data_IF_995098055567
#
_entry.id   IF_995098055567
#
_cell.length_a   1.000
_cell.length_b   1.000
_cell.length_c   1.000
_cell.angle_alpha   90.00
_cell.angle_beta   90.00
_cell.angle_gamma   90.00
#
_symmetry.space_group_name_H-M   'P 1'
#
loop_
_entity.id
_entity.type
_entity.pdbx_description
1 polymer ?
#
# COMPACT_ATOMS: atom_id res chain seq x y z
N UNK A 1 30.54 3.72 -15.80
CA UNK A 1 30.07 5.21 -15.31
C UNK A 1 28.59 4.68 -14.87
N UNK A 2 28.26 4.55 -14.21
CA UNK A 2 26.45 4.79 -13.74
C UNK A 2 25.91 6.06 -13.50
N UNK A 3 25.36 6.59 -14.79
CA UNK A 3 24.76 8.10 -14.27
C UNK A 3 24.13 7.83 -13.45
N UNK A 4 24.50 8.54 -12.49
CA UNK A 4 23.06 8.89 -11.21
C UNK A 4 22.27 9.49 -11.43
N UNK A 5 21.25 8.93 -11.41
CA UNK A 5 19.38 9.64 -11.98
C UNK A 5 19.00 10.83 -10.59
N UNK A 6 18.87 11.76 -11.11
CA UNK A 6 18.01 13.10 -10.72
C UNK A 6 16.88 12.76 -9.87
N UNK A 7 16.77 12.65 -8.50
CA UNK A 7 15.58 12.50 -7.98
C UNK A 7 14.71 13.64 -7.79
N UNK A 8 15.27 14.78 -8.17
CA UNK A 8 14.74 16.50 -7.87
C UNK A 8 13.83 16.60 -8.46
N UNK A 9 13.94 15.12 -10.26
CA UNK A 9 13.15 15.87 -11.20
C UNK A 9 11.64 15.09 -10.91
N UNK A 10 11.46 14.19 -9.78
CA UNK A 10 10.34 13.29 -9.86
C UNK A 10 9.55 14.38 -8.89
N UNK A 11 8.02 13.75 -9.09
CA UNK A 11 7.06 14.22 -8.29
C UNK A 11 5.96 12.68 -8.74
N UNK A 12 4.94 13.03 -6.92
CA UNK A 12 3.94 11.57 -7.00
C UNK A 12 2.64 12.66 -8.02
N UNK A 13 2.54 11.75 -9.08
CA UNK A 13 0.84 11.70 -9.43
C UNK A 13 -0.16 10.98 -8.41
N UNK A 14 -0.97 10.96 -7.89
CA UNK A 14 -2.00 10.64 -7.10
C UNK A 14 -3.22 10.94 -7.47
N UNK A 15 -4.44 10.05 -7.75
CA UNK A 15 -5.55 9.69 -8.16
C UNK A 15 -6.61 9.46 -7.31
N UNK A 16 -7.36 10.00 -6.64
CA UNK A 16 -8.63 9.37 -5.94
C UNK A 16 -9.72 8.13 -6.93
N UNK A 17 -9.65 7.21 -6.80
CA UNK A 17 -10.78 6.52 -6.97
C UNK A 17 -11.73 5.97 -6.45
N UNK A 18 -12.34 6.63 -5.20
CA UNK A 18 -13.39 6.16 -4.73
C UNK A 18 -14.46 7.18 -4.59
N UNK A 19 -14.09 8.68 -4.88
CA UNK A 19 -14.91 9.55 -5.22
C UNK A 19 -16.32 9.66 -6.04
N UNK A 20 -17.25 9.59 -6.11
CA UNK A 20 -18.23 9.45 -6.88
C UNK A 20 -18.07 9.79 -8.07
N UNK A 21 -18.82 8.65 -8.98
CA UNK A 21 -18.87 9.06 -10.66
C UNK A 21 -18.41 10.26 -11.49
N UNK A 22 -17.38 10.30 -11.85
CA UNK A 22 -17.07 11.32 -12.35
C UNK A 22 -15.49 11.73 -12.41
N UNK A 23 -14.51 11.24 -12.29
CA UNK A 23 -12.90 11.85 -12.18
C UNK A 23 -13.19 13.68 -12.32
N UNK A 24 -13.01 13.91 -11.06
CA UNK A 24 -12.31 15.13 -10.49
C UNK A 24 -11.22 15.06 -10.27
N UNK A 25 -10.29 15.85 -11.65
CA UNK A 25 -8.87 15.68 -11.93
C UNK A 25 -8.36 16.70 -10.70
N UNK A 26 -7.97 16.75 -9.61
CA UNK A 26 -7.18 17.23 -8.74
C UNK A 26 -6.09 18.22 -9.24
N UNK A 27 -6.31 19.16 -10.21
CA UNK A 27 -5.25 19.82 -10.45
C UNK A 27 -4.84 20.22 -9.28
N UNK A 28 -3.31 20.13 -9.29
CA UNK A 28 -2.49 20.93 -8.96
C UNK A 28 -2.27 21.77 -9.81
N UNK A 29 -2.77 22.99 -9.75
CA UNK A 29 -2.80 24.71 -10.49
C UNK A 29 -1.66 24.66 -11.59
N UNK A 30 -2.28 24.73 -12.89
CA UNK A 30 -1.51 25.01 -13.62
C UNK A 30 -0.73 24.09 -14.67
N UNK A 31 -1.39 23.73 -15.90
CA UNK A 31 -0.98 24.20 -17.17
C UNK A 31 -1.64 23.34 -17.89
N UNK A 32 -2.52 24.08 -18.84
CA UNK A 32 -3.16 23.49 -19.75
C UNK A 32 -1.41 23.33 -21.00
N UNK A 33 -1.52 22.34 -21.25
CA UNK A 33 -2.02 22.63 -23.49
C UNK A 33 -1.01 21.03 -23.38
N UNK A 34 -1.59 20.65 -24.92
CA UNK A 34 -1.56 19.45 -25.74
C UNK A 34 -0.80 18.41 -25.92
N UNK A 35 -2.02 17.40 -26.02
CA UNK A 35 -1.59 16.34 -25.42
C UNK A 35 -1.36 15.03 -26.77
N UNK A 36 0.10 14.79 -26.57
CA UNK A 36 0.87 13.97 -28.34
C UNK A 36 0.37 12.67 -27.65
N UNK A 37 -0.48 11.60 -28.57
CA UNK A 37 -0.87 10.83 -28.99
C UNK A 37 -0.23 9.93 -28.70
N UNK A 38 0.28 9.13 -28.31
CA UNK A 38 1.03 7.65 -28.06
C UNK A 38 0.27 7.02 -26.95
N UNK A 39 -0.89 6.87 -27.30
CA UNK A 39 -1.65 5.69 -26.32
C UNK A 39 -0.84 3.98 -26.14
N UNK A 40 -0.45 4.56 -25.32
CA UNK A 40 0.13 3.16 -24.71
C UNK A 40 -1.80 2.26 -23.90
N UNK A 41 -1.77 1.51 -24.73
CA UNK A 41 -2.98 0.66 -24.67
C UNK A 41 -3.32 -0.18 -23.31
N UNK A 42 -2.41 0.13 -22.42
CA UNK A 42 -2.51 -0.20 -21.03
C UNK A 42 -3.39 0.74 -20.04
N UNK A 43 -3.16 1.83 -20.29
CA UNK A 43 -3.88 2.53 -19.29
C UNK A 43 -5.43 2.41 -19.43
N UNK A 44 -6.47 1.82 -18.07
CA UNK A 44 -7.52 1.50 -18.28
C UNK A 44 -8.87 2.53 -18.22
N UNK A 45 -9.19 2.56 -20.05
CA UNK A 45 -10.22 4.15 -20.03
C UNK A 45 -11.41 3.72 -19.14
N UNK A 46 -11.13 4.67 -17.79
CA UNK A 46 -12.22 4.74 -16.55
C UNK A 46 -13.35 5.81 -17.40
N UNK A 47 -13.47 6.17 -18.49
CA UNK A 47 -14.47 7.13 -18.91
C UNK A 47 -16.30 6.52 -18.79
N UNK A 48 -16.33 5.30 -18.68
CA UNK A 48 -17.26 4.82 -19.19
C UNK A 48 -17.75 3.47 -17.49
N UNK A 49 -18.03 3.72 -16.77
CA UNK A 49 -18.83 3.31 -15.81
C UNK A 49 -20.12 3.50 -14.76
N UNK A 50 -21.29 3.28 -15.61
CA UNK A 50 -22.53 2.82 -14.49
C UNK A 50 -22.76 4.43 -14.24
N UNK A 51 -24.52 4.79 -14.70
CA UNK A 51 -25.19 5.36 -14.42
C UNK A 51 -26.08 4.66 -13.26
N UNK A 52 -26.24 4.62 -12.16
CA UNK A 52 -26.87 4.36 -10.82
C UNK A 52 -27.31 4.94 -9.91
N UNK A 53 -28.13 4.75 -9.19
CA UNK A 53 -28.71 6.14 -8.33
C UNK A 53 -27.88 6.11 -7.23
N UNK A 54 -27.64 7.60 -7.28
CA UNK A 54 -26.22 7.91 -6.18
C UNK A 54 -26.14 8.16 -5.17
N UNK A 55 -27.17 7.30 -4.19
CA UNK A 55 -27.17 7.28 -2.10
C UNK A 55 -26.11 6.15 -1.94
N UNK A 56 -25.05 5.48 -3.03
CA UNK A 56 -24.40 4.42 -2.70
C UNK A 56 -22.72 4.46 -2.47
N UNK A 57 -22.54 5.44 -1.90
CA UNK A 57 -21.31 5.55 -0.72
C UNK A 57 -21.31 4.55 -0.09
N UNK A 58 -21.41 3.28 -0.24
CA UNK A 58 -20.90 2.12 0.49
C UNK A 58 -20.26 2.12 1.26
N UNK A 59 -18.82 2.78 1.07
CA UNK A 59 -17.60 2.58 2.11
C UNK A 59 -17.19 4.25 2.29
N UNK A 60 -18.04 4.84 3.00
CA UNK A 60 -17.03 6.27 3.38
C UNK A 60 -15.72 6.25 4.04
N UNK A 61 -15.45 5.14 4.81
CA UNK A 61 -14.20 4.50 5.50
C UNK A 61 -12.95 4.30 4.44
N UNK A 62 -13.53 3.75 3.54
CA UNK A 62 -12.32 3.21 2.58
C UNK A 62 -12.10 4.47 1.34
N UNK A 63 -10.95 4.68 1.56
CA UNK A 63 -10.22 5.36 0.46
C UNK A 63 -9.15 4.70 -1.18
N UNK A 64 -9.05 4.64 -2.17
CA UNK A 64 -8.48 3.97 -3.00
C UNK A 64 -7.63 4.97 -3.36
N UNK A 65 -6.55 5.21 -3.75
CA UNK A 65 -5.80 5.73 -4.76
C UNK A 65 -4.64 5.21 -5.56
N UNK A 66 -4.89 5.34 -6.90
CA UNK A 66 -3.88 5.68 -7.88
C UNK A 66 -2.73 5.85 -7.64
N UNK A 67 -1.38 5.67 -7.72
CA UNK A 67 -0.16 6.80 -7.43
C UNK A 67 0.70 6.41 -8.50
N UNK A 68 1.29 7.16 -9.44
CA UNK A 68 2.45 7.19 -10.26
C UNK A 68 3.75 8.10 -10.54
N UNK A 69 4.47 7.63 -10.37
CA UNK A 69 5.86 8.04 -10.31
C UNK A 69 6.58 8.68 -11.54
N UNK A 70 6.22 9.80 -11.72
CA UNK A 70 6.38 10.60 -12.96
C UNK A 70 7.35 12.02 -13.20
N UNK A 71 8.46 12.04 -14.45
CA UNK A 71 9.51 13.31 -13.99
C UNK A 71 8.47 14.40 -14.44
N UNK A 72 9.10 15.58 -13.50
CA UNK A 72 8.33 16.54 -13.57
C UNK A 72 8.41 17.38 -15.68
N UNK A 73 9.51 17.17 -16.31
CA UNK A 73 9.80 17.64 -17.42
C UNK A 73 9.08 17.36 -18.55
N UNK A 74 8.63 16.21 -18.65
CA UNK A 74 7.43 15.42 -19.44
C UNK A 74 6.67 14.75 -18.73
N UNK A 75 6.37 14.73 -17.67
CA UNK A 75 5.46 14.00 -16.87
C UNK A 75 5.60 12.83 -16.94
N UNK A 76 6.35 11.98 -17.56
CA UNK A 76 6.91 10.48 -18.41
C UNK A 76 6.91 9.54 -17.07
N UNK A 77 5.81 8.71 -16.92
CA UNK A 77 5.29 7.53 -15.89
C UNK A 77 6.63 7.19 -15.89
N UNK A 78 7.58 6.29 -14.96
CA UNK A 78 8.72 5.46 -14.31
C UNK A 78 8.58 4.53 -13.51
N UNK A 79 7.67 4.66 -12.68
CA UNK A 79 6.82 3.55 -11.80
C UNK A 79 5.31 4.18 -11.56
N UNK A 80 4.98 3.05 -10.42
CA UNK A 80 3.89 3.39 -9.92
C UNK A 80 3.28 2.32 -8.79
N UNK A 81 1.76 2.50 -7.84
CA UNK A 81 1.64 1.21 -7.09
C UNK A 81 0.15 2.27 -6.18
N UNK A 82 -0.49 1.28 -6.50
CA UNK A 82 -1.94 1.35 -5.02
C UNK A 82 -1.75 1.71 -3.69
N UNK A 83 -2.58 2.68 -3.37
CA UNK A 83 -2.92 2.47 -1.81
C UNK A 83 -4.79 2.60 -1.47
N UNK A 84 -4.28 1.71 -0.40
CA UNK A 84 -6.11 1.70 0.36
C UNK A 84 -5.70 2.70 1.87
N UNK A 85 -6.66 3.51 1.84
CA UNK A 85 -6.61 4.44 3.25
C UNK A 85 -7.90 4.09 3.75
N UNK A 86 -7.87 3.26 5.15
CA UNK A 86 -8.96 2.99 5.73
C UNK A 86 -8.39 4.01 7.43
N UNK A 87 -10.17 4.38 7.41
CA UNK A 87 -10.48 5.62 7.72
C UNK A 87 -11.53 4.63 9.44
N UNK A 88 -10.66 4.66 10.36
CA UNK A 88 -11.32 4.35 11.71
C UNK A 88 -11.77 5.77 12.26
N UNK A 89 -12.97 6.33 11.79
CA UNK A 89 -13.38 7.35 12.86
C UNK A 89 -13.43 6.67 14.25
N UNK A 90 -12.74 7.48 15.18
CA UNK A 90 -12.59 7.94 16.69
C UNK A 90 -13.79 7.53 17.84
N UNK A 91 -14.78 6.82 16.92
CA UNK A 91 -15.87 6.56 17.32
C UNK A 91 -16.40 5.29 16.99
N UNK A 92 -15.63 4.31 16.32
CA UNK A 92 -16.29 3.23 15.32
C UNK A 92 -16.16 2.23 16.03
N UNK A 93 -15.26 1.78 16.70
CA UNK A 93 -14.17 0.76 17.20
C UNK A 93 -14.73 0.33 18.52
N UNK A 94 -15.95 0.68 19.06
CA UNK A 94 -16.74 0.95 20.30
C UNK A 94 -18.38 0.45 20.32
N UNK A 95 -18.70 1.31 18.92
CA UNK A 95 -20.46 1.62 18.88
C UNK A 95 -20.45 1.31 17.51
N UNK A 96 -19.65 1.38 16.56
CA UNK A 96 -20.28 0.84 15.11
C UNK A 96 -18.95 0.06 14.50
N UNK A 97 -19.71 -1.05 14.18
CA UNK A 97 -19.35 -1.98 13.91
C UNK A 97 -17.65 -2.38 13.24
N UNK A 98 -17.39 -3.65 14.11
CA UNK A 98 -16.29 -4.81 13.65
C UNK A 98 -15.13 -3.84 12.54
N UNK A 99 -14.37 -2.87 12.35
CA UNK A 99 -13.50 -2.71 11.03
C UNK A 99 -12.97 -3.84 10.72
N UNK A 100 -12.64 -4.98 11.06
CA UNK A 100 -11.98 -5.92 10.31
C UNK A 100 -13.11 -6.85 9.42
N UNK A 101 -14.42 -7.08 10.13
CA UNK A 101 -15.40 -7.67 9.86
C UNK A 101 -15.73 -6.73 7.95
N UNK A 102 -15.48 -5.13 8.34
CA UNK A 102 -15.23 -4.30 7.69
C UNK A 102 -14.84 -4.64 5.91
N UNK A 103 -13.49 -4.91 6.27
CA UNK A 103 -12.20 -5.12 5.76
C UNK A 103 -12.72 -6.49 4.96
N UNK A 104 -13.16 -8.01 5.82
CA UNK A 104 -12.93 -9.06 4.25
C UNK A 104 -14.47 -8.77 3.76
N UNK A 105 -15.81 -7.83 4.14
CA UNK A 105 -16.52 -7.81 3.81
C UNK A 105 -16.99 -6.81 2.48
N UNK A 106 -15.57 -5.85 1.87
CA UNK A 106 -15.16 -5.15 1.39
C UNK A 106 -15.28 -5.52 0.13
N UNK A 107 -16.10 -4.59 -0.94
CA UNK A 107 -16.19 -4.93 -2.43
C UNK A 107 -15.24 -4.10 -2.83
N UNK A 108 -15.02 -3.16 -2.44
CA UNK A 108 -14.16 -2.40 -3.12
C UNK A 108 -12.39 -2.27 -2.11
N UNK A 109 -12.66 -3.02 -1.11
CA UNK A 109 -11.41 -3.54 -0.44
C UNK A 109 -10.01 -4.67 -1.24
N UNK A 110 -11.12 -5.39 -2.32
CA UNK A 110 -10.24 -6.32 -3.05
C UNK A 110 -9.58 -7.38 -1.72
N UNK A 111 -9.30 -8.43 -2.64
CA UNK A 111 -8.54 -9.58 -1.82
C UNK A 111 -7.44 -9.35 -0.69
N UNK A 112 -6.94 -7.90 -1.06
CA UNK A 112 -5.52 -7.63 -0.86
C UNK A 112 -6.30 -6.82 1.09
N UNK A 113 -7.03 -6.25 0.97
CA UNK A 113 -7.77 -5.79 2.38
C UNK A 113 -8.59 -7.22 3.17
N UNK A 114 -8.93 -7.94 2.09
CA UNK A 114 -9.44 -9.03 2.60
C UNK A 114 -8.68 -10.26 3.74
N UNK A 115 -7.55 -10.26 2.74
CA UNK A 115 -6.11 -10.86 3.46
C UNK A 115 -5.87 -10.10 4.48
N UNK A 116 -5.17 -9.09 4.56
CA UNK A 116 -5.20 -8.46 5.70
C UNK A 116 -5.87 -8.31 6.77
N UNK A 117 -6.92 -8.48 6.65
CA UNK A 117 -7.87 -8.22 7.65
C UNK A 117 -8.05 -9.70 8.34
N UNK A 118 -8.06 -10.46 7.87
CA UNK A 118 -8.33 -12.03 8.24
C UNK A 118 -7.14 -12.41 8.93
N UNK A 119 -6.12 -12.27 8.39
CA UNK A 119 -4.55 -12.21 8.47
C UNK A 119 -4.40 -11.58 9.94
N UNK A 120 -4.93 -10.94 10.19
CA UNK A 120 -4.07 -9.92 11.39
C UNK A 120 -5.51 -9.74 12.74
N UNK A 121 -6.16 -9.89 12.13
CA UNK A 121 -7.67 -9.76 12.63
C UNK A 121 -8.33 -10.92 12.93
N UNK A 122 -8.88 -11.01 14.44
CA UNK A 122 -9.83 -12.01 14.58
C UNK A 122 -11.31 -11.85 14.67
N UNK A 123 -11.61 -12.54 13.86
CA UNK A 123 -13.16 -12.09 13.36
C UNK A 123 -14.08 -12.07 14.40
N UNK A 124 -13.56 -13.45 15.58
CA UNK A 124 -14.52 -14.11 16.85
C UNK A 124 -14.23 -13.13 18.03
N UNK A 125 -13.60 -12.27 18.15
CA UNK A 125 -12.97 -11.18 19.06
C UNK A 125 -13.10 -9.48 18.86
N UNK A 126 -14.00 -9.45 17.52
CA UNK A 126 -14.83 -8.63 17.46
C UNK A 126 -13.47 -7.66 16.48
N UNK A 127 -13.03 -8.31 15.94
CA UNK A 127 -11.70 -7.42 14.93
C UNK A 127 -10.49 -6.97 15.69
N UNK A 128 -10.39 -7.52 16.62
CA UNK A 128 -9.20 -6.96 17.64
C UNK A 128 -8.10 -8.39 16.97
N UNK A 129 -6.90 -7.73 17.26
CA UNK A 129 -5.52 -8.20 16.45
C UNK A 129 -5.24 -9.66 17.56
N UNK A 130 -5.18 -10.57 16.32
CA UNK A 130 -5.08 -11.80 16.87
C UNK A 130 -4.28 -12.05 18.28
N UNK A 131 -4.69 -12.50 19.35
CA UNK A 131 -3.87 -12.82 20.48
C UNK A 131 -2.86 -13.68 20.20
N UNK A 132 -2.56 -14.25 19.18
CA UNK A 132 -1.23 -15.10 19.08
C UNK A 132 0.23 -14.01 18.48
N UNK A 133 -0.30 -13.12 18.38
CA UNK A 133 0.53 -11.51 17.97
C UNK A 133 1.16 -10.89 19.31
N UNK A 134 0.18 -11.33 19.93
CA UNK A 134 0.17 -10.45 21.56
C UNK A 134 1.11 -11.26 22.51
N UNK A 135 1.15 -12.23 22.37
CA UNK A 135 1.47 -13.73 23.47
C UNK A 135 1.96 -14.63 22.46
N UNK A 136 3.15 -15.39 23.06
CA UNK A 136 3.56 -16.58 21.87
C UNK A 136 4.63 -16.86 21.65
N UNK A 137 5.02 -17.89 20.71
CA UNK A 137 5.62 -17.78 19.78
C UNK A 137 5.42 -17.01 18.31
N UNK A 138 4.37 -16.43 18.21
CA UNK A 138 3.96 -15.35 16.91
C UNK A 138 3.84 -14.19 17.36
N UNK A 139 4.10 -13.58 18.17
CA UNK A 139 4.83 -12.48 18.71
C UNK A 139 5.41 -11.87 17.74
N UNK A 140 6.87 -12.49 17.00
CA UNK A 140 7.53 -12.45 16.18
C UNK A 140 8.36 -10.86 17.11
N UNK A 141 8.60 -9.84 16.74
CA UNK A 141 9.59 -9.54 17.20
C UNK A 141 8.74 -8.01 18.57
N UNK A 142 7.63 -8.26 18.47
CA UNK A 142 6.77 -8.04 19.51
C UNK A 142 6.33 -5.97 19.09
N UNK A 143 6.84 -5.57 18.43
CA UNK A 143 7.28 -4.17 17.75
C UNK A 143 6.18 -3.85 17.60
N UNK A 144 4.71 -4.33 17.83
CA UNK A 144 3.58 -3.76 17.03
C UNK A 144 2.22 -4.99 18.05
N UNK A 145 1.72 -4.17 18.68
CA UNK A 145 0.51 -4.68 19.84
C UNK A 145 -1.15 -4.22 19.52
N UNK A 146 -1.57 -4.09 20.90
CA UNK A 146 -2.68 -3.70 20.44
C UNK A 146 -3.29 -2.18 20.34
N UNK A 147 -2.09 -1.67 20.11
CA UNK A 147 -2.38 -0.12 19.32
C UNK A 147 -3.17 -0.43 17.88
N UNK A 148 -2.78 -1.49 17.25
CA UNK A 148 -3.02 -1.70 15.95
C UNK A 148 -4.30 -2.06 15.86
N UNK A 149 -5.19 -2.20 17.19
CA UNK A 149 -6.95 -2.37 17.14
C UNK A 149 -7.68 -1.11 17.12
N UNK A 150 -6.70 0.17 16.96
CA UNK A 150 -7.23 1.38 16.92
C UNK A 150 -6.27 2.56 15.90
N UNK A 151 -7.33 3.52 15.34
CA UNK A 151 -6.62 4.27 14.50
C UNK A 151 -6.84 3.79 13.13
N UNK A 152 -6.59 4.90 12.60
CA UNK A 152 -6.95 4.45 10.82
C UNK A 152 -5.46 4.02 9.84
N UNK A 153 -5.73 3.19 9.27
CA UNK A 153 -4.00 2.91 8.55
C UNK A 153 -4.23 2.80 6.90
N UNK A 154 -3.20 2.79 6.09
CA UNK A 154 -3.24 2.62 5.11
C UNK A 154 -2.33 1.42 4.75
N UNK A 155 -2.68 1.25 3.23
CA UNK A 155 -2.42 -0.12 3.09
C UNK A 155 -1.56 0.07 1.65
N UNK A 156 -0.23 -0.37 1.08
CA UNK A 156 0.36 -0.59 0.15
C UNK A 156 -0.53 -1.70 -0.79
N UNK A 157 -0.88 -1.47 -2.06
CA UNK A 157 -1.76 -2.66 -2.64
C UNK A 157 -0.97 -2.77 -3.87
N UNK A 158 -1.40 -4.43 -4.04
CA UNK A 158 -1.11 -5.13 -5.22
C UNK A 158 -2.08 -5.60 -6.27
N UNK A 159 -3.11 -5.50 -5.44
CA UNK A 159 -4.49 -5.81 -6.06
C UNK A 159 -4.37 -5.22 -7.90
N UNK A 160 -4.33 -6.09 -9.15
CA UNK A 160 -4.30 -5.34 -10.16
C UNK A 160 -5.63 -5.02 -10.33
N UNK A 161 -7.21 -5.38 -9.54
CA UNK A 161 -8.44 -4.42 -10.09
C UNK A 161 -8.03 -3.04 -10.02
N UNK A 162 -7.51 -2.17 -9.24
CA UNK A 162 -7.32 -0.63 -9.47
C UNK A 162 -5.85 -0.34 -9.73
N UNK A 163 -4.85 -0.85 -9.17
CA UNK A 163 -3.41 -0.65 -10.02
C UNK A 163 -3.18 -1.94 -10.59
N UNK A 164 -3.08 -2.26 -11.55
CA UNK A 164 -2.28 -3.61 -12.58
C UNK A 164 -0.91 -4.06 -11.84
N UNK A 165 -0.32 -3.09 -11.48
CA UNK A 165 0.73 -3.76 -10.77
C UNK A 165 1.13 -2.90 -9.51
N UNK A 166 1.34 -3.58 -8.73
CA UNK A 166 2.30 -3.44 -7.08
C UNK A 166 3.03 -2.09 -7.19
N UNK A 167 3.78 -2.25 -6.11
CA UNK A 167 5.09 -1.30 -5.95
C UNK A 167 5.99 -1.59 -7.25
N UNK A 168 5.91 -0.81 -8.34
CA UNK A 168 6.55 -0.82 -10.06
C UNK A 168 7.19 -0.01 -10.03
N UNK A 169 8.30 -0.28 -10.38
CA UNK A 169 9.64 1.01 -11.46
C UNK A 169 10.17 0.17 -12.49
N UNK A 170 9.95 0.59 -13.56
CA UNK A 170 9.88 0.04 -14.79
C UNK A 170 11.58 -0.66 -14.93
N UNK A 171 12.01 -1.19 -15.44
CA UNK A 171 13.45 -1.62 -15.14
C UNK A 171 14.39 -1.30 -15.56
N UNK A 172 14.32 -0.02 -16.52
CA UNK A 172 14.95 0.89 -16.84
C UNK A 172 15.88 1.63 -15.66
N UNK A 173 15.01 1.96 -15.19
CA UNK A 173 14.65 2.83 -13.53
C UNK A 173 14.97 2.04 -12.46
N UNK A 174 15.30 1.08 -12.09
CA UNK A 174 15.68 0.40 -11.01
C UNK A 174 17.17 0.53 -10.54
N UNK A 175 17.37 0.48 -9.65
CA UNK A 175 18.37 0.38 -8.54
C UNK A 175 18.78 2.07 -8.59
N UNK A 176 18.27 2.72 -8.94
CA UNK A 176 18.40 4.01 -8.80
C UNK A 176 18.06 5.07 -7.82
N UNK A 177 17.21 4.35 -7.14
CA UNK A 177 16.45 4.85 -5.49
C UNK A 177 15.11 5.72 -5.74
N UNK A 178 14.31 5.66 -6.72
CA UNK A 178 13.35 5.93 -6.80
C UNK A 178 12.05 5.34 -6.14
N UNK A 179 12.32 3.94 -5.85
CA UNK A 179 11.32 3.34 -4.90
C UNK A 179 11.52 3.91 -3.46
N UNK A 180 12.52 4.23 -3.04
CA UNK A 180 12.60 4.66 -1.75
C UNK A 180 12.51 6.21 -1.54
N UNK A 181 12.92 6.73 -2.62
CA UNK A 181 12.26 8.50 -2.72
C UNK A 181 10.35 8.50 -2.60
N UNK A 182 10.18 7.42 -3.48
CA UNK A 182 8.82 7.73 -3.72
C UNK A 182 7.71 7.19 -2.67
N UNK A 183 8.55 6.67 -1.47
CA UNK A 183 7.80 6.04 -0.40
C UNK A 183 7.71 7.03 0.57
N UNK A 184 9.29 7.73 0.42
CA UNK A 184 9.29 9.39 1.30
C UNK A 184 8.60 10.31 1.29
N UNK A 185 8.08 10.41 0.33
CA UNK A 185 7.17 11.40 -0.61
C UNK A 185 6.06 10.83 0.17
N UNK A 186 5.12 9.62 -0.38
CA UNK A 186 4.58 9.22 0.52
C UNK A 186 4.02 9.37 2.05
N UNK A 187 5.57 9.36 2.62
CA UNK A 187 5.03 9.41 3.74
C UNK A 187 4.60 10.99 4.67
N UNK A 188 5.24 11.77 3.37
CA UNK A 188 5.07 13.10 4.05
C UNK A 188 3.80 13.95 3.53
N UNK A 189 3.14 13.13 2.09
CA UNK A 189 1.87 13.21 1.80
C UNK A 189 0.20 13.64 2.42
N UNK A 190 -0.07 14.87 1.90
CA UNK A 190 -1.36 15.16 2.78
C UNK A 190 -2.43 13.81 3.15
N UNK A 191 -2.06 12.83 1.87
CA UNK A 191 -3.13 12.27 1.75
C UNK A 191 -3.10 10.44 3.41
N UNK A 192 -2.17 10.69 3.99
CA UNK A 192 -1.87 9.89 5.35
C UNK A 192 -1.62 10.55 6.32
N UNK A 193 -1.97 11.94 6.33
CA UNK A 193 -2.01 12.97 7.50
C UNK A 193 -3.09 12.04 8.30
N UNK A 194 -3.99 12.04 8.43
CA UNK A 194 -5.02 11.20 9.37
C UNK A 194 -4.49 9.39 9.68
N UNK A 195 -3.18 8.85 9.25
CA UNK A 195 -3.40 7.60 9.49
C UNK A 195 -2.00 7.34 9.90
N UNK A 196 -2.41 6.53 11.19
CA UNK A 196 -1.43 6.04 12.05
C UNK A 196 -0.45 4.96 11.63
N UNK A 197 -0.99 4.34 11.01
CA UNK A 197 0.13 2.73 10.25
C UNK A 197 0.09 2.67 8.72
N UNK A 198 1.46 2.61 8.28
CA UNK A 198 1.10 1.89 6.77
C UNK A 198 1.65 0.61 6.56
N UNK A 199 1.38 -0.24 6.08
CA UNK A 199 1.15 -1.41 5.94
C UNK A 199 1.18 -1.63 4.39
N UNK A 200 2.02 -2.84 3.84
CA UNK A 200 2.32 -3.74 2.49
C UNK A 200 2.35 -4.93 3.06
N UNK A 201 1.97 -5.92 1.92
CA UNK A 201 2.27 -6.94 1.82
C UNK A 201 3.39 -7.40 0.72
N UNK A 202 4.56 -7.26 0.91
CA UNK A 202 5.85 -7.40 0.02
C UNK A 202 5.41 -8.95 -1.23
N UNK A 203 5.02 -8.46 -2.28
CA UNK A 203 4.67 -9.07 -3.58
C UNK A 203 5.79 -9.06 -4.15
N UNK A 204 5.94 -10.27 -5.13
CA UNK A 204 6.73 -10.42 -6.54
C UNK A 204 6.05 -9.95 -7.51
N UNK A 205 6.22 -8.33 -8.40
CA UNK A 205 5.35 -8.51 -9.35
C UNK A 205 6.32 -8.61 -10.88
N UNK A 206 7.04 -8.81 -10.21
CA UNK A 206 8.45 -8.88 -11.79
C UNK A 206 8.81 -10.32 -12.51
N UNK A 207 7.89 -11.49 -12.42
CA UNK A 207 7.97 -12.61 -12.47
C UNK A 207 6.38 -12.97 -13.71
N UNK A 208 7.43 -13.80 -14.89
CA UNK A 208 6.22 -14.26 -15.61
C UNK A 208 5.31 -15.38 -15.42
N UNK A 209 4.02 -15.87 -15.70
CA UNK A 209 3.67 -16.78 -15.45
C UNK A 209 4.37 -18.27 -15.72
N UNK A 210 5.45 -18.44 -16.62
CA UNK A 210 6.56 -19.60 -16.59
C UNK A 210 7.36 -19.56 -15.22
N UNK A 211 8.00 -18.19 -15.39
CA UNK A 211 8.86 -17.97 -13.89
C UNK A 211 8.13 -18.55 -12.26
N UNK A 212 6.88 -18.40 -12.19
CA UNK A 212 6.01 -18.81 -10.84
C UNK A 212 6.11 -20.35 -10.40
N UNK A 213 6.42 -20.72 -11.31
CA UNK A 213 6.84 -22.00 -11.03
C UNK A 213 8.76 -22.61 -10.36
N UNK A 214 9.19 -21.63 -10.55
CA UNK A 214 10.75 -21.86 -10.15
C UNK A 214 10.55 -20.88 -8.81
N UNK A 215 10.12 -22.20 -7.86
CA UNK A 215 10.50 -21.38 -6.17
C UNK A 215 11.92 -21.00 -6.13
N UNK A 216 12.68 -21.28 -6.27
CA UNK A 216 13.96 -20.33 -5.83
C UNK A 216 14.08 -18.91 -6.22
N UNK A 217 13.72 -18.80 -7.82
CA UNK A 217 13.37 -17.28 -8.14
C UNK A 217 12.46 -16.50 -7.18
N UNK A 218 11.06 -16.87 -7.61
CA UNK A 218 10.54 -16.46 -6.46
C UNK A 218 10.79 -15.86 -5.09
N UNK A 219 11.12 -16.76 -4.35
CA UNK A 219 11.78 -16.65 -3.02
C UNK A 219 13.14 -15.43 -2.71
N UNK A 220 14.19 -15.42 -4.37
CA UNK A 220 14.90 -14.58 -4.38
C UNK A 220 14.26 -13.02 -4.39
N UNK A 221 13.28 -13.01 -5.26
CA UNK A 221 12.84 -11.88 -5.46
C UNK A 221 11.99 -11.33 -4.45
N UNK A 222 11.12 -12.30 -3.76
CA UNK A 222 10.42 -11.94 -2.56
C UNK A 222 11.42 -11.41 -1.31
N UNK A 223 12.00 -11.87 -1.40
CA UNK A 223 13.90 -11.31 -0.45
C UNK A 223 14.11 -9.98 -0.33
N UNK A 224 14.15 -9.81 -1.94
CA UNK A 224 14.62 -8.28 -2.32
C UNK A 224 13.61 -7.48 -1.90
N UNK A 225 11.92 -8.03 -2.27
CA UNK A 225 11.45 -6.78 -2.11
C UNK A 225 10.98 -6.62 -0.83
N UNK A 226 11.30 -7.39 -0.04
CA UNK A 226 10.80 -7.60 1.78
C UNK A 226 12.32 -6.38 2.30
N UNK A 227 13.32 -6.55 1.83
CA UNK A 227 14.57 -6.46 2.24
C UNK A 227 14.13 -4.72 1.67
N UNK A 228 13.89 -4.43 0.76
CA UNK A 228 13.42 -2.96 0.56
C UNK A 228 13.01 -2.31 1.28
N UNK A 229 11.56 -2.66 1.74
CA UNK A 229 10.77 -2.43 2.75
C UNK A 229 11.15 -2.35 4.36
N UNK A 230 12.08 -3.03 4.89
CA UNK A 230 12.73 -2.91 5.85
C UNK A 230 13.77 -1.93 5.86
N UNK A 231 14.72 -1.62 4.86
CA UNK A 231 15.54 -0.31 4.51
C UNK A 231 14.45 0.33 4.68
N UNK A 232 13.47 0.43 4.57
CA UNK A 232 12.39 1.94 4.37
C UNK A 232 11.91 1.99 5.63
N UNK A 233 12.37 1.08 6.68
CA UNK A 233 12.03 0.94 7.85
C UNK A 233 10.93 0.54 8.65
N UNK A 234 10.29 -0.37 7.58
CA UNK A 234 8.46 -1.35 7.76
C UNK A 234 9.48 -2.40 8.70
N UNK A 235 8.30 -2.95 9.56
CA UNK A 235 9.38 -3.98 10.82
C UNK A 235 7.42 -5.06 10.50
N UNK A 236 8.09 -6.84 10.54
CA UNK A 236 6.70 -7.06 10.54
C UNK A 236 6.06 -6.80 12.22
N UNK A 237 4.39 -7.60 11.33
CA UNK A 237 3.41 -7.52 12.53
C UNK A 237 3.91 -9.04 13.03
N UNK A 238 3.83 -9.18 13.65
CA UNK A 238 4.29 -11.08 15.03
C UNK A 238 4.79 -11.74 14.07
N UNK A 239 4.59 -12.60 13.50
CA UNK A 239 5.38 -13.66 12.46
C UNK A 239 4.69 -13.93 11.29
N UNK A 240 3.45 -12.56 10.88
CA UNK A 240 2.32 -13.15 9.24
C UNK A 240 3.67 -12.36 8.43
N UNK A 241 3.30 -12.58 7.05
CA UNK A 241 3.50 -11.82 6.21
C UNK A 241 3.45 -10.41 5.72
N UNK A 242 2.75 -9.64 6.44
CA UNK A 242 2.64 -8.35 6.45
C UNK A 242 3.61 -7.55 6.85
N UNK A 243 4.26 -5.93 6.90
CA UNK A 243 5.34 -5.52 7.29
C UNK A 243 4.63 -4.03 7.23
N UNK A 244 4.54 -3.07 8.48
CA UNK A 244 4.22 -2.19 9.22
C UNK A 244 5.00 -0.97 9.40
N UNK A 245 4.60 0.23 9.30
CA UNK A 245 5.15 1.55 9.87
C UNK A 245 4.29 2.17 10.44
N UNK A 246 4.90 2.89 11.43
CA UNK A 246 4.14 3.83 12.63
C UNK A 246 4.54 5.46 12.13
N UNK A 247 3.48 5.91 11.50
CA UNK A 247 3.64 7.19 11.16
C UNK A 247 3.80 8.59 11.72
N UNK A 248 2.70 7.81 13.07
CA UNK A 248 2.82 9.32 13.78
C UNK A 248 3.61 9.38 14.99
N UNK A 249 4.34 8.10 14.86
CA UNK A 249 4.97 7.80 16.66
C UNK A 249 6.17 7.47 15.98
N UNK A 250 7.31 8.64 16.07
CA UNK A 250 8.36 8.85 15.67
C UNK A 250 9.16 7.84 16.85
N UNK A 251 9.10 7.91 17.81
CA UNK A 251 9.78 6.90 19.13
C UNK A 251 8.94 5.45 19.14
N UNK A 252 8.16 4.90 18.23
CA UNK A 252 7.61 4.09 18.14
C UNK A 252 8.80 3.11 17.68
N UNK A 253 8.70 1.77 18.50
CA UNK A 253 9.89 0.25 18.54
C UNK A 253 10.10 0.25 17.29
N UNK A 254 9.33 -0.17 16.26
CA UNK A 254 9.70 -0.31 14.87
C UNK A 254 10.35 0.34 14.24
N UNK A 255 10.34 1.75 14.36
CA UNK A 255 10.67 3.39 13.91
C UNK A 255 12.86 2.89 14.07
N UNK A 256 13.11 2.05 15.35
CA UNK A 256 14.28 2.25 16.07
C UNK A 256 14.82 0.45 16.06
N UNK A 257 14.25 -0.57 15.43
CA UNK A 257 14.26 -2.05 14.83
C UNK A 257 15.39 -2.01 13.67
N UNK A 258 16.73 -2.40 14.03
CA UNK A 258 17.14 -2.71 12.77
C UNK A 258 16.71 -3.89 12.02
N UNK A 259 17.20 -3.79 10.73
CA UNK A 259 16.70 -4.57 9.84
C UNK A 259 16.91 -6.43 9.91
N UNK A 260 18.52 -6.42 10.55
CA UNK A 260 18.72 -7.72 10.73
C UNK A 260 18.08 -8.19 12.01
N UNK A 261 17.49 -7.40 13.00
CA UNK A 261 17.02 -7.90 14.09
C UNK A 261 14.95 -8.20 14.11
N UNK A 262 15.03 -7.89 12.88
CA UNK A 262 13.57 -8.33 12.22
C UNK A 262 13.47 -9.55 12.43
N UNK A 263 11.91 -10.14 12.88
CA UNK A 263 11.41 -11.38 12.49
C UNK A 263 11.20 -11.75 11.31
N UNK A 264 11.61 -13.01 10.92
CA UNK A 264 10.87 -14.16 9.56
C UNK A 264 9.63 -14.09 9.74
N UNK A 265 8.84 -14.76 8.76
CA UNK A 265 7.95 -15.19 8.83
C UNK A 265 7.78 -16.73 9.18
N UNK A 266 6.76 -17.16 10.01
CA UNK A 266 6.40 -18.37 10.30
C UNK A 266 5.94 -19.34 9.50
N UNK A 267 5.76 -19.53 8.31
CA UNK A 267 5.10 -19.78 6.87
C UNK A 267 5.76 -19.04 6.31
N UNK A 268 6.52 -19.76 5.31
CA UNK A 268 6.51 -19.59 3.71
C UNK A 268 6.04 -19.85 3.22
N UNK A 269 5.81 -18.68 2.71
CA UNK A 269 4.83 -18.87 0.95
C UNK A 269 5.36 -19.29 -0.17
#
# INVERSE_FOLDING_TARGET
>A
MTTQFDLSGLKLRIQLLTDECGVREDYTQEFLEESDSELDASTPDFRIVGGGDSNDEWEPWLKIYYIEIVTKDKGKKIGRFGLRSVRAQARTVVEHENLPYRLIASERGGSDLEHFGTALFNEANRGRLRDEFLSGPTVGTGVFGEELNRGSFAFISGDGQFAKDDFFIKPEFQGQGIGSWALQELKRHRILYNINFLFVEPGVTDITYQQRNDAALVKSKHARVERFFRKAGFRRVGTSSYLGYSLKDDKHPSRNLAMEDDCEPLYEI
#
